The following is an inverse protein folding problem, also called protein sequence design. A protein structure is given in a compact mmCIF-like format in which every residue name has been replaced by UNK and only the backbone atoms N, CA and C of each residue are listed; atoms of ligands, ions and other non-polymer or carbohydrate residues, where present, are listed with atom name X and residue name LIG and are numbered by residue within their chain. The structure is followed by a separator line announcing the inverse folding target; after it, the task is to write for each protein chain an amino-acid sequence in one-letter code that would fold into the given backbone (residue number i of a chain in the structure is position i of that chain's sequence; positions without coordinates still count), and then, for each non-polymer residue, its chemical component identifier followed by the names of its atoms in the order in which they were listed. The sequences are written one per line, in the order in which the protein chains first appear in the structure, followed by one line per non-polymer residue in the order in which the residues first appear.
data_IF_469452338978
#
_entry.id   IF_469452338978
#
_cell.length_a   1.000
_cell.length_b   1.000
_cell.length_c   1.000
_cell.angle_alpha   90.00
_cell.angle_beta   90.00
_cell.angle_gamma   90.00
#
_symmetry.space_group_name_H-M   'P 1'
#
loop_
_entity.id
_entity.type
_entity.pdbx_description
1 polymer ?
#
# COMPACT_ATOMS: atom_id res chain seq x y z
N UNK A 1 -5.04 -10.09 -4.98
CA UNK A 1 -5.09 -10.30 -6.93
C UNK A 1 -6.93 -9.93 -6.90
N UNK A 2 -7.18 -9.30 -7.97
CA UNK A 2 -8.36 -8.44 -7.94
C UNK A 2 -9.50 -9.91 -7.31
N UNK A 3 -9.44 -11.24 -8.13
CA UNK A 3 -10.60 -12.11 -7.43
C UNK A 3 -10.73 -12.25 -6.03
N UNK A 4 -9.76 -12.06 -5.21
CA UNK A 4 -9.48 -12.40 -3.95
C UNK A 4 -10.01 -11.22 -2.67
N UNK A 5 -9.70 -9.84 -3.59
CA UNK A 5 -10.28 -8.52 -2.62
C UNK A 5 -11.84 -8.86 -2.78
N UNK A 6 -11.95 -8.22 -1.59
CA UNK A 6 -13.62 -8.22 -1.52
C UNK A 6 -13.88 -6.52 -1.16
N UNK A 7 -13.05 -5.58 -1.67
CA UNK A 7 -13.50 -4.48 -1.25
C UNK A 7 -12.97 -4.06 -2.73
N UNK A 8 -14.15 -2.65 -3.11
CA UNK A 8 -14.03 -1.36 -3.88
C UNK A 8 -14.11 -0.36 -3.77
N UNK A 9 -12.84 0.70 -3.86
CA UNK A 9 -12.94 1.78 -3.81
C UNK A 9 -14.14 3.19 -5.03
N UNK A 10 -14.98 2.98 -4.85
CA UNK A 10 -15.74 4.54 -5.41
C UNK A 10 -15.55 5.46 -5.31
N UNK A 11 -14.53 6.21 -6.51
CA UNK A 11 -14.22 7.30 -6.37
C UNK A 11 -15.04 8.55 -6.84
N UNK A 12 -15.72 9.42 -5.55
CA UNK A 12 -15.91 10.48 -6.10
C UNK A 12 -15.35 11.69 -6.06
N UNK A 13 -15.55 11.57 -7.62
CA UNK A 13 -14.96 13.34 -8.30
C UNK A 13 -16.10 14.60 -8.14
N UNK A 14 -15.35 15.46 -8.00
CA UNK A 14 -16.35 16.93 -8.01
C UNK A 14 -18.18 17.03 -8.83
N UNK A 15 -17.96 16.46 -9.89
CA UNK A 15 -19.02 16.81 -10.89
C UNK A 15 -19.66 15.12 -10.48
N UNK A 16 -19.23 14.28 -9.95
CA UNK A 16 -20.24 13.19 -9.79
C UNK A 16 -21.39 12.94 -9.59
N UNK A 17 -22.15 12.59 -10.35
CA UNK A 17 -23.84 12.89 -9.78
C UNK A 17 -23.88 12.00 -8.53
N UNK A 18 -25.03 12.07 -7.98
CA UNK A 18 -25.18 11.19 -6.20
C UNK A 18 -25.61 10.06 -6.75
N UNK A 19 -26.16 9.90 -7.70
CA UNK A 19 -26.84 8.66 -8.39
C UNK A 19 -26.19 7.71 -9.09
N UNK A 20 -25.37 8.02 -9.75
CA UNK A 20 -24.55 7.36 -10.26
C UNK A 20 -23.63 6.98 -9.06
N UNK A 21 -23.00 7.48 -8.22
CA UNK A 21 -22.53 6.86 -7.31
C UNK A 21 -22.89 5.73 -6.58
N UNK A 22 -24.67 5.64 -5.93
CA UNK A 22 -25.74 4.82 -5.68
C UNK A 22 -25.77 3.41 -6.61
N UNK A 23 -25.83 3.70 -7.88
CA UNK A 23 -25.77 3.17 -8.90
C UNK A 23 -24.11 2.36 -8.75
N UNK A 24 -23.11 2.74 -8.55
CA UNK A 24 -22.17 1.63 -8.64
C UNK A 24 -21.59 0.75 -7.19
N UNK A 25 -22.39 1.69 -5.94
CA UNK A 25 -22.52 1.24 -5.35
C UNK A 25 -23.02 -0.60 -5.00
N UNK A 26 -24.56 -0.46 -5.22
CA UNK A 26 -25.48 -1.36 -6.25
C UNK A 26 -24.26 -2.54 -6.92
N UNK A 27 -24.18 -1.91 -7.45
CA UNK A 27 -23.00 -2.63 -8.70
C UNK A 27 -22.29 -3.45 -7.92
N UNK A 28 -21.24 -2.83 -6.97
CA UNK A 28 -20.18 -3.48 -6.50
C UNK A 28 -20.76 -4.62 -5.28
N UNK A 29 -21.92 -3.99 -4.90
CA UNK A 29 -22.51 -5.41 -4.17
C UNK A 29 -23.14 -6.72 -4.78
N UNK A 30 -23.70 -6.37 -6.08
CA UNK A 30 -23.96 -7.43 -6.88
C UNK A 30 -23.26 -8.51 -7.38
N UNK A 31 -21.81 -7.91 -7.32
CA UNK A 31 -20.85 -8.62 -7.80
C UNK A 31 -20.19 -9.47 -6.47
N UNK A 32 -20.67 -9.67 -4.97
CA UNK A 32 -20.43 -9.76 -3.95
C UNK A 32 -19.16 -9.05 -3.51
N UNK A 33 -19.25 -8.27 -3.54
CA UNK A 33 -17.89 -7.39 -3.02
C UNK A 33 -18.52 -6.22 -2.08
N UNK A 34 -17.43 -5.38 -1.71
CA UNK A 34 -17.87 -4.77 -0.36
C UNK A 34 -17.58 -2.96 -0.65
N UNK A 35 -18.17 -2.08 -1.25
CA UNK A 35 -17.95 -0.89 -1.83
C UNK A 35 -17.76 0.05 -0.71
N UNK A 36 -16.96 0.72 -0.74
CA UNK A 36 -16.59 2.17 0.27
C UNK A 36 -16.63 3.38 -1.20
N UNK A 37 -17.03 4.69 -0.24
CA UNK A 37 -17.37 5.38 -1.36
C UNK A 37 -16.03 6.53 -0.66
N UNK A 38 -15.12 7.00 -1.34
CA UNK A 38 -13.85 8.28 -1.37
C UNK A 38 -13.89 9.53 -2.04
N UNK A 39 -14.03 10.39 -1.60
CA UNK A 39 -13.21 11.96 -2.37
C UNK A 39 -11.86 11.12 -3.03
N UNK A 40 -12.40 12.04 -4.86
CA UNK A 40 -10.98 12.21 -5.34
C UNK A 40 -10.65 12.60 -4.69
N UNK A 41 -8.58 12.22 -4.31
CA UNK A 41 -7.75 12.86 -3.81
C UNK A 41 -6.47 11.62 -4.04
N UNK A 42 -5.10 12.10 -4.07
CA UNK A 42 -4.03 11.52 -3.84
C UNK A 42 -4.11 10.01 -3.26
N UNK A 43 -4.24 9.40 -3.87
CA UNK A 43 -3.75 7.39 -3.54
C UNK A 43 -5.47 7.04 -2.56
N UNK A 44 -6.15 7.96 -3.04
CA UNK A 44 -7.55 7.62 -2.54
C UNK A 44 -7.53 7.23 -0.97
N UNK A 45 -8.34 6.06 -0.72
CA UNK A 45 -8.20 5.47 0.96
C UNK A 45 -6.88 4.42 0.82
N UNK A 46 -7.13 3.63 0.58
CA UNK A 46 -6.58 2.21 0.63
C UNK A 46 -5.08 2.46 0.05
N UNK A 47 -4.40 2.93 -0.95
CA UNK A 47 -3.32 3.44 -1.57
C UNK A 47 -2.31 4.13 -0.45
N UNK A 48 -3.36 5.19 0.02
CA UNK A 48 -2.48 6.67 0.66
C UNK A 48 -2.56 5.59 1.88
N UNK A 49 -3.34 5.39 2.58
CA UNK A 49 -2.68 4.54 3.80
C UNK A 49 -2.16 3.27 4.20
N UNK A 50 -2.10 2.26 3.05
CA UNK A 50 -1.28 1.69 3.01
C UNK A 50 0.67 1.96 2.49
N UNK A 51 0.85 2.49 1.62
CA UNK A 51 1.77 3.39 1.21
C UNK A 51 2.56 4.15 2.93
N UNK A 52 1.78 4.84 3.66
CA UNK A 52 2.27 5.23 4.59
C UNK A 52 2.79 4.70 5.98
N UNK A 53 1.92 3.47 6.18
CA UNK A 53 2.31 2.48 6.95
C UNK A 53 3.58 1.68 6.54
N UNK A 54 3.86 1.37 5.03
CA UNK A 54 4.96 0.95 4.74
C UNK A 54 6.51 1.45 4.72
N UNK A 55 5.84 3.13 4.35
CA UNK A 55 7.30 3.84 4.09
C UNK A 55 7.67 4.41 5.82
N UNK A 56 6.59 4.09 6.79
CA UNK A 56 7.26 4.24 8.36
C UNK A 56 7.98 2.93 8.54
N UNK A 57 7.25 1.64 8.47
CA UNK A 57 7.94 0.92 8.62
C UNK A 57 9.37 0.42 8.31
N UNK A 58 9.66 1.24 6.83
CA UNK A 58 10.69 1.00 6.12
C UNK A 58 11.80 2.13 7.07
N UNK A 59 11.37 3.00 7.69
CA UNK A 59 12.53 4.10 8.18
C UNK A 59 12.82 3.49 9.34
N UNK A 60 12.05 2.84 10.56
CA UNK A 60 12.36 2.11 11.78
C UNK A 60 13.15 1.61 10.96
N UNK A 61 12.78 0.12 9.94
CA UNK A 61 14.23 -0.40 9.53
C UNK A 61 15.51 0.38 9.21
N UNK A 62 15.60 1.53 8.50
CA UNK A 62 16.85 2.13 8.55
C UNK A 62 17.23 2.45 8.93
N UNK A 63 16.35 2.91 10.43
CA UNK A 63 17.28 3.95 11.53
C UNK A 63 17.25 2.98 12.74
N UNK A 64 17.40 1.44 12.07
CA UNK A 64 17.64 0.35 12.93
C UNK A 64 17.12 -0.04 14.79
N UNK A 65 15.56 0.45 14.27
CA UNK A 65 14.67 0.41 15.29
C UNK A 65 14.28 -0.89 15.94
N UNK A 66 14.23 -2.27 14.88
CA UNK A 66 14.04 -3.46 15.08
C UNK A 66 14.00 -3.79 13.71
N UNK A 67 14.34 -5.20 13.94
CA UNK A 67 14.77 -6.43 12.14
C UNK A 67 13.14 -6.65 11.83
N UNK A 68 13.40 -6.37 10.41
CA UNK A 68 12.59 -6.54 9.49
C UNK A 68 11.40 -6.99 10.25
N UNK A 69 11.83 -8.73 10.46
CA UNK A 69 10.65 -9.49 11.26
C UNK A 69 9.77 -9.42 12.41
N UNK A 70 10.44 -8.13 13.33
CA UNK A 70 9.78 -7.92 14.35
C UNK A 70 9.13 -6.76 14.48
N UNK A 71 9.15 -5.54 13.16
CA UNK A 71 8.52 -4.74 12.45
C UNK A 71 7.27 -5.60 12.35
N UNK A 72 7.40 -6.33 11.26
CA UNK A 72 6.02 -7.05 10.66
C UNK A 72 5.18 -7.77 11.97
N UNK A 73 5.81 -8.50 12.93
CA UNK A 73 5.40 -9.50 13.97
C UNK A 73 4.33 -8.21 14.82
N UNK A 74 5.08 -7.02 14.58
CA UNK A 74 4.12 -6.04 15.87
C UNK A 74 3.01 -5.82 15.17
N UNK A 75 3.15 -5.47 13.71
CA UNK A 75 1.64 -5.37 13.00
C UNK A 75 0.99 -6.66 12.94
N UNK A 76 1.18 -7.81 12.62
CA UNK A 76 0.53 -9.27 12.86
C UNK A 76 -0.17 -9.72 13.90
N UNK A 77 1.09 -9.45 15.04
CA UNK A 77 0.35 -9.65 16.36
C UNK A 77 -0.58 -9.10 17.45
N UNK A 78 0.06 -7.39 17.06
CA UNK A 78 -0.45 -6.58 17.79
C UNK A 78 -1.47 -5.87 17.57
N UNK A 79 -1.87 -5.54 15.48
CA UNK A 79 -2.61 -5.11 15.62
C UNK A 79 -3.45 -5.61 14.44
N UNK A 80 -3.39 -7.26 14.50
CA UNK A 80 -4.12 -7.79 13.39
C UNK A 80 -4.10 -8.58 12.34
N UNK A 81 -2.70 -7.31 11.73
CA UNK A 81 -2.60 -7.46 9.89
C UNK A 81 -2.48 -8.39 9.35
N UNK A 82 -3.47 -9.10 8.38
CA UNK A 82 -3.14 -10.60 7.98
C UNK A 82 -1.70 -10.32 7.83
N UNK A 83 -1.16 -9.44 7.04
CA UNK A 83 0.74 -9.41 6.63
C UNK A 83 1.37 -8.11 7.30
N UNK A 84 2.52 -8.37 7.53
CA UNK A 84 3.28 -6.99 8.28
C UNK A 84 3.41 -6.28 6.95
N UNK A 85 4.02 -4.75 7.55
CA UNK A 85 4.51 -4.04 5.72
C UNK A 85 5.42 -4.08 5.57
N UNK A 86 6.17 -4.75 5.97
CA UNK A 86 7.80 -4.91 4.84
C UNK A 86 7.36 -6.26 4.24
N UNK A 87 7.00 -7.70 4.64
CA UNK A 87 6.30 -8.53 3.86
C UNK A 87 5.17 -8.11 2.44
N UNK A 88 4.36 -7.08 2.98
CA UNK A 88 3.50 -6.85 2.07
C UNK A 88 4.14 -5.79 1.15
N UNK A 89 4.99 -5.18 1.43
CA UNK A 89 5.84 -4.25 0.41
C UNK A 89 6.62 -5.43 -0.48
N UNK A 90 7.20 -6.11 -0.09
CA UNK A 90 7.93 -6.94 -0.98
C UNK A 90 6.95 -7.92 -1.74
N UNK A 91 5.42 -8.06 -1.36
CA UNK A 91 4.35 -8.85 -2.30
C UNK A 91 3.38 -8.15 -3.49
N UNK A 92 4.14 -6.92 -3.09
CA UNK A 92 3.31 -5.55 -3.78
C UNK A 92 4.50 -5.06 -4.87
N UNK A 93 5.32 -5.19 -4.25
CA UNK A 93 6.80 -4.73 -5.06
C UNK A 93 7.34 -3.08 -4.86
N UNK A 94 8.59 -3.37 -4.34
CA UNK A 94 9.14 -2.16 -4.07
C UNK A 94 9.54 -0.97 -4.65
N UNK A 95 9.75 -1.14 -6.43
CA UNK A 95 9.17 0.10 -7.04
C UNK A 95 7.94 0.61 -7.40
N UNK A 96 6.58 -0.41 -7.05
CA UNK A 96 5.66 0.29 -7.20
C UNK A 96 5.44 0.85 -5.89
N UNK A 97 5.88 0.57 -4.57
CA UNK A 97 5.98 1.46 -3.79
C UNK A 97 6.63 2.70 -3.61
N UNK A 98 7.72 2.93 -4.30
CA UNK A 98 8.70 4.00 -4.51
C UNK A 98 7.97 5.16 -5.54
N UNK A 99 7.24 4.44 -6.58
CA UNK A 99 6.53 5.01 -7.55
C UNK A 99 5.22 5.95 -6.70
N UNK A 100 4.20 5.32 -5.98
CA UNK A 100 2.87 5.32 -5.36
C UNK A 100 3.81 6.65 -4.34
N UNK A 101 4.50 6.27 -3.82
CA UNK A 101 5.13 7.52 -2.68
C UNK A 101 5.54 8.35 -3.29
N UNK A 102 6.62 8.34 -4.72
CA UNK A 102 7.39 9.74 -4.93
C UNK A 102 5.89 10.39 -5.79
N UNK A 103 5.02 10.01 -6.26
CA UNK A 103 3.22 10.58 -6.94
C UNK A 103 3.11 11.35 -5.37
N UNK A 104 2.60 10.61 -3.86
CA UNK A 104 2.15 11.57 -2.72
C UNK A 104 3.07 12.52 -2.12
N UNK A 105 4.19 12.11 -2.38
CA UNK A 105 5.18 13.51 -2.37
C UNK A 105 4.53 14.82 -3.02
N UNK A 106 4.79 14.36 -3.96
CA UNK A 106 4.72 15.84 -5.28
C UNK A 106 3.18 16.50 -4.91
N UNK A 107 2.41 15.68 -4.51
CA UNK A 107 0.81 16.11 -4.39
C UNK A 107 0.64 16.25 -3.28
N UNK A 108 1.04 15.71 -2.07
CA UNK A 108 1.01 15.77 -0.50
C UNK A 108 1.82 16.40 0.38
N UNK A 109 3.27 16.15 -0.07
CA UNK A 109 4.39 16.63 0.79
C UNK A 109 5.09 15.58 1.32
N UNK A 110 6.52 16.60 2.08
CA UNK A 110 7.29 15.43 2.48
C UNK A 110 7.13 14.81 3.51
N UNK A 111 5.85 14.06 4.07
CA UNK A 111 5.20 12.64 4.70
C UNK A 111 5.63 11.90 4.02
N UNK A 112 5.04 12.07 2.83
CA UNK A 112 5.50 10.85 1.71
C UNK A 112 6.63 10.40 0.86
N UNK A 113 7.70 11.41 1.73
CA UNK A 113 9.14 11.19 1.11
C UNK A 113 9.80 9.82 1.35
N UNK A 114 9.52 9.07 0.00
CA UNK A 114 10.57 8.05 0.12
C UNK A 114 11.62 7.53 0.83
N UNK A 115 11.70 7.18 2.09
CA UNK A 115 13.20 6.46 2.60
C UNK A 115 14.31 6.37 1.30
N UNK A 116 15.80 6.41 1.88
CA UNK A 116 16.54 6.32 1.33
C UNK A 116 17.01 4.48 1.06
N UNK A 117 16.73 4.02 2.01
CA UNK A 117 16.28 2.59 1.88
C UNK A 117 16.08 1.65 0.96
N UNK A 118 14.48 2.55 0.52
CA UNK A 118 13.74 2.02 -0.78
C UNK A 118 13.86 2.26 -1.98
N UNK A 119 14.90 3.45 -2.09
CA UNK A 119 15.19 3.95 -3.24
C UNK A 119 16.34 3.10 -3.58
N UNK A 120 17.51 2.74 -2.73
CA UNK A 120 18.35 2.13 -2.74
C UNK A 120 18.29 0.23 -3.39
N UNK A 121 17.52 -0.06 -3.01
CA UNK A 121 16.88 -1.17 -2.74
C UNK A 121 16.27 -1.31 -3.99
N UNK A 122 16.09 -0.12 -5.05
CA UNK A 122 15.04 -0.50 -6.65
C UNK A 122 16.08 -0.51 -6.67
N UNK A 123 17.17 1.04 -7.32
CA UNK A 123 18.24 0.71 -7.71
C UNK A 123 19.14 -0.54 -8.18
N UNK A 124 19.25 -1.48 -6.69
CA UNK A 124 20.01 -2.74 -6.84
C UNK A 124 18.89 -3.92 -7.35
N UNK A 125 17.71 -3.60 -7.71
CA UNK A 125 16.87 -4.87 -8.45
C UNK A 125 16.31 -5.55 -7.50
N UNK A 126 16.02 -4.99 -5.94
CA UNK A 126 15.47 -6.19 -5.05
C UNK A 126 14.48 -5.36 -5.21
N UNK A 127 13.31 -5.94 -6.02
CA UNK A 127 11.71 -5.47 -6.02
C UNK A 127 10.34 -6.34 -5.50
N UNK A 128 11.56 -7.44 -4.35
CA UNK A 128 10.68 -8.11 -3.47
C UNK A 128 10.03 -9.01 -4.25
N UNK A 129 9.42 -9.87 -3.90
CA UNK A 129 8.64 -10.95 -4.62
C UNK A 129 8.92 -11.55 -5.89
N UNK A 130 8.72 -10.57 -6.85
CA UNK A 130 8.98 -10.93 -8.06
C UNK A 130 10.39 -10.90 -9.07
N UNK A 131 11.44 -10.39 -7.94
CA UNK A 131 12.87 -10.50 -8.19
C UNK A 131 13.45 -11.85 -7.56
N UNK A 132 13.02 -12.11 -6.58
CA UNK A 132 13.23 -12.96 -5.54
C UNK A 132 14.07 -12.47 -3.84
N UNK A 133 14.23 -10.97 -3.57
CA UNK A 133 14.66 -10.65 -3.07
C UNK A 133 13.81 -9.55 -3.12
N UNK A 134 13.65 -8.92 -1.39
CA UNK A 134 13.50 -7.55 -0.79
C UNK A 134 13.96 -7.46 0.51
N UNK A 135 12.96 -7.01 1.11
CA UNK A 135 13.26 -6.95 2.76
C UNK A 135 13.55 -8.48 2.96
N UNK A 136 12.66 -9.69 2.53
CA UNK A 136 13.17 -11.22 2.70
C UNK A 136 13.47 -11.48 1.25
N UNK A 137 13.93 -12.55 1.74
CA UNK A 137 14.21 -13.26 0.35
C UNK A 137 13.11 -14.22 -0.32
N UNK A 138 12.47 -14.50 -1.29
CA UNK A 138 12.15 -15.18 -2.33
C UNK A 138 12.32 -16.26 -2.97
N UNK A 139 12.28 -17.32 -2.84
CA UNK A 139 12.78 -18.44 -3.40
C UNK A 139 11.68 -19.91 -3.06
N UNK A 140 10.90 -20.95 -3.19
CA UNK A 140 10.39 -21.92 -3.00
C UNK A 140 11.12 -22.16 -1.76
#
# INVERSE_FOLDING_TARGET
PVPSSTLVEIVRGEKSAPQLIENAQEWVVAIGKTPITVNDAPGFASSRLGVVIALEAIRMLEEGVASASDIDAAMVLGYKFPVGPLRLTDMVGLDVRLGIATYLQSELGERFAPPALLRKMVEEGKLGRKSGEGFYRWGD
#
